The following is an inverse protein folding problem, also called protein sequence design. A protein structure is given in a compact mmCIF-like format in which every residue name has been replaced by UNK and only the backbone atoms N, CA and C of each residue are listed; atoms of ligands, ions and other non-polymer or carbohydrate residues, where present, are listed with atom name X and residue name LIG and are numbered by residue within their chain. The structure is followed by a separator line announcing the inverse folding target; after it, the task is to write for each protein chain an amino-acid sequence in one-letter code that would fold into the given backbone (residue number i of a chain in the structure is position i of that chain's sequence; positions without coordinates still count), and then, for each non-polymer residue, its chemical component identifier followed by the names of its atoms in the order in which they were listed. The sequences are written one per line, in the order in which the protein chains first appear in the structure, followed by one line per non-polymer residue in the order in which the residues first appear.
data_IF_105536200740
#
_entry.id   IF_105536200740
#
_cell.length_a   1.000
_cell.length_b   1.000
_cell.length_c   1.000
_cell.angle_alpha   90.00
_cell.angle_beta   90.00
_cell.angle_gamma   90.00
#
_symmetry.space_group_name_H-M   'P 1'
#
loop_
_entity.id
_entity.type
_entity.pdbx_description
1 polymer ?
#
# COMPACT_ATOMS: atom_id res chain seq x y z
N UNK A 1 11.28 -16.36 7.16
CA UNK A 1 10.89 -15.91 5.98
C UNK A 1 9.41 -17.11 5.73
N UNK A 2 7.36 -17.09 5.99
CA UNK A 2 6.58 -17.69 5.83
C UNK A 2 6.66 -18.31 4.06
N UNK A 3 5.97 -19.49 4.76
CA UNK A 3 5.92 -20.35 3.65
C UNK A 3 5.25 -20.37 2.33
N UNK A 4 4.39 -19.06 2.65
CA UNK A 4 3.82 -18.81 1.62
C UNK A 4 4.42 -17.20 0.67
N UNK A 5 5.24 -16.97 1.41
CA UNK A 5 6.17 -15.70 0.82
C UNK A 5 6.82 -16.78 0.11
N UNK A 6 7.97 -17.73 0.40
CA UNK A 6 8.60 -18.60 -0.23
C UNK A 6 7.98 -18.91 -1.51
N UNK A 7 6.99 -19.58 -1.26
CA UNK A 7 5.88 -19.97 -2.52
C UNK A 7 5.80 -18.97 -4.14
N UNK A 8 5.33 -17.31 -3.38
CA UNK A 8 5.39 -16.51 -4.20
C UNK A 8 6.53 -16.18 -4.76
N UNK A 9 7.50 -15.78 -4.05
CA UNK A 9 8.56 -15.76 -4.57
C UNK A 9 9.60 -16.56 -5.70
N UNK A 10 9.44 -17.66 -5.52
CA UNK A 10 9.03 -19.11 -6.38
C UNK A 10 8.39 -19.07 -7.64
N UNK A 11 6.83 -18.20 -7.52
CA UNK A 11 6.54 -18.34 -8.55
C UNK A 11 6.61 -17.08 -9.39
N UNK A 12 6.60 -15.79 -8.98
CA UNK A 12 7.38 -14.30 -9.62
C UNK A 12 8.78 -14.91 -10.19
N UNK A 13 10.03 -15.86 -9.44
CA UNK A 13 10.96 -16.39 -10.61
C UNK A 13 11.01 -17.05 -11.67
N UNK A 14 9.99 -17.93 -12.10
CA UNK A 14 9.30 -18.73 -12.51
C UNK A 14 8.78 -17.90 -13.38
N UNK A 15 7.98 -17.07 -13.14
CA UNK A 15 7.20 -16.01 -14.09
C UNK A 15 8.23 -15.29 -15.04
N UNK A 16 9.14 -14.37 -14.07
CA UNK A 16 9.83 -14.04 -14.98
C UNK A 16 10.70 -14.43 -15.95
N UNK A 17 11.05 -16.01 -15.30
CA UNK A 17 11.92 -16.63 -16.31
C UNK A 17 11.01 -17.28 -17.85
N UNK A 18 9.82 -17.41 -17.78
CA UNK A 18 8.75 -17.55 -18.96
C UNK A 18 8.28 -16.35 -19.59
N UNK A 19 8.51 -15.05 -18.74
CA UNK A 19 8.99 -14.02 -19.48
C UNK A 19 9.90 -13.58 -20.51
N UNK A 20 11.34 -13.98 -20.18
CA UNK A 20 12.51 -13.96 -20.81
C UNK A 20 12.52 -14.78 -22.06
N UNK A 21 11.87 -16.17 -21.59
CA UNK A 21 12.35 -16.83 -22.87
C UNK A 21 11.36 -16.54 -23.68
N UNK A 22 10.24 -16.07 -23.92
CA UNK A 22 9.22 -15.71 -24.80
C UNK A 22 9.97 -14.40 -25.30
N UNK A 23 10.21 -13.52 -24.55
CA UNK A 23 11.17 -12.13 -25.07
C UNK A 23 12.19 -12.70 -26.02
N UNK A 24 13.05 -13.85 -26.14
CA UNK A 24 14.17 -14.23 -26.39
C UNK A 24 13.86 -14.96 -27.75
N UNK A 25 12.99 -15.56 -28.01
CA UNK A 25 12.80 -16.66 -28.83
C UNK A 25 11.65 -16.12 -30.43
N UNK A 26 10.77 -15.34 -30.19
CA UNK A 26 10.10 -14.56 -31.24
C UNK A 26 10.32 -13.13 -31.68
N UNK A 27 10.59 -13.18 -32.84
CA UNK A 27 11.38 -11.87 -33.54
C UNK A 27 9.92 -11.42 -34.12
N UNK A 28 9.45 -10.14 -33.36
CA UNK A 28 8.40 -9.89 -34.26
C UNK A 28 7.97 -9.53 -35.37
N UNK A 29 9.55 -9.41 -36.20
CA UNK A 29 9.09 -8.97 -37.90
C UNK A 29 8.99 -10.11 -38.86
N UNK A 30 9.23 -11.25 -38.28
CA UNK A 30 8.54 -12.78 -39.10
C UNK A 30 7.28 -13.20 -39.25
N UNK A 31 6.80 -12.97 -40.41
CA UNK A 31 4.95 -13.90 -40.46
C UNK A 31 5.19 -15.32 -39.80
N UNK A 32 4.31 -15.24 -38.71
CA UNK A 32 4.02 -15.61 -37.97
C UNK A 32 3.28 -16.77 -38.35
N UNK A 33 4.63 -18.17 -38.89
CA UNK A 33 4.38 -19.24 -39.17
C UNK A 33 2.82 -20.41 -38.85
N UNK A 34 1.51 -20.66 -39.47
CA UNK A 34 0.69 -21.01 -38.65
C UNK A 34 0.73 -22.14 -37.73
N UNK A 35 2.06 -23.10 -37.49
CA UNK A 35 2.64 -23.80 -36.28
C UNK A 35 2.63 -23.08 -35.44
N UNK A 36 1.58 -22.74 -34.27
CA UNK A 36 1.48 -22.19 -33.27
C UNK A 36 2.38 -22.79 -32.30
N UNK A 37 3.15 -21.55 -30.90
CA UNK A 37 3.73 -22.19 -29.79
C UNK A 37 4.17 -23.43 -29.62
N UNK A 38 5.59 -23.50 -29.54
CA UNK A 38 6.26 -24.59 -28.82
C UNK A 38 4.78 -25.16 -27.32
N UNK A 39 4.40 -26.49 -28.13
CA UNK A 39 3.60 -27.48 -26.62
C UNK A 39 4.43 -26.94 -25.43
N UNK A 40 5.55 -26.99 -24.72
CA UNK A 40 6.46 -27.11 -24.01
C UNK A 40 6.15 -25.52 -23.24
N UNK A 41 6.11 -24.30 -23.84
CA UNK A 41 5.93 -23.17 -23.84
C UNK A 41 4.78 -22.73 -23.26
N UNK A 42 3.77 -23.34 -24.00
CA UNK A 42 2.30 -23.33 -23.61
C UNK A 42 1.52 -23.52 -22.23
N UNK A 43 2.76 -24.54 -22.04
CA UNK A 43 2.28 -25.47 -20.71
C UNK A 43 2.78 -25.08 -19.07
N UNK A 44 3.89 -24.39 -19.76
CA UNK A 44 4.67 -23.48 -18.54
C UNK A 44 3.63 -22.36 -18.35
N UNK A 45 3.07 -21.58 -19.46
CA UNK A 45 2.31 -20.45 -18.93
C UNK A 45 1.39 -21.21 -17.95
N UNK A 46 0.85 -22.10 -18.81
CA UNK A 46 -0.66 -22.56 -18.15
C UNK A 46 -0.25 -22.92 -16.45
N UNK A 47 0.95 -23.41 -16.34
CA UNK A 47 1.82 -23.97 -14.57
C UNK A 47 1.72 -22.59 -13.80
N UNK A 48 2.16 -21.70 -14.38
CA UNK A 48 2.30 -20.43 -13.48
C UNK A 48 0.65 -19.98 -13.52
N UNK A 49 -0.16 -19.72 -14.00
CA UNK A 49 -1.80 -19.52 -14.37
C UNK A 49 -2.39 -20.24 -13.17
N UNK A 50 -1.91 -21.68 -13.21
CA UNK A 50 -2.78 -22.43 -12.28
C UNK A 50 -2.51 -22.35 -11.11
N UNK A 51 -1.27 -21.91 -10.44
CA UNK A 51 -0.25 -21.79 -9.74
C UNK A 51 -0.90 -20.44 -8.69
N UNK A 52 -1.30 -19.35 -9.44
CA UNK A 52 -1.44 -18.05 -9.44
C UNK A 52 -2.85 -17.95 -8.93
N UNK A 53 -3.76 -18.87 -9.33
CA UNK A 53 -5.41 -18.94 -9.06
C UNK A 53 -5.22 -19.89 -8.14
N UNK A 54 -4.21 -21.22 -7.69
CA UNK A 54 -4.27 -21.60 -6.11
C UNK A 54 -3.89 -20.62 -5.10
N UNK A 55 -3.07 -19.82 -5.65
CA UNK A 55 -2.70 -18.61 -4.02
C UNK A 55 -3.71 -17.68 -3.97
N UNK A 56 -4.26 -17.22 -5.06
CA UNK A 56 -4.97 -16.42 -5.20
C UNK A 56 -6.59 -17.12 -4.28
N UNK A 57 -6.78 -18.14 -4.59
CA UNK A 57 -8.00 -19.01 -3.90
C UNK A 57 -7.37 -19.30 -2.33
N UNK A 58 -6.45 -19.11 -1.92
CA UNK A 58 -6.07 -19.88 -0.57
C UNK A 58 -5.41 -18.18 -0.08
N UNK A 59 -6.06 -17.02 -0.64
CA UNK A 59 -5.86 -15.71 0.48
C UNK A 59 -7.00 -15.88 1.19
N UNK A 60 -6.42 -15.44 2.71
CA UNK A 60 -7.53 -14.88 3.72
C UNK A 60 -8.79 -14.00 3.61
N UNK A 61 -8.11 -12.84 2.83
CA UNK A 61 -8.97 -11.61 2.44
C UNK A 61 -9.83 -11.37 0.89
N UNK A 62 -11.15 -11.89 0.98
CA UNK A 62 -11.86 -12.19 0.16
C UNK A 62 -11.97 -10.50 -0.62
N UNK A 63 -11.50 -10.20 -0.41
CA UNK A 63 -11.54 -8.42 -1.08
C UNK A 63 -10.77 -8.35 -2.13
N UNK A 64 -9.41 -8.72 -2.14
CA UNK A 64 -8.23 -8.79 -2.36
C UNK A 64 -8.55 -10.27 -3.35
N UNK A 65 -9.26 -11.22 -3.39
CA UNK A 65 -9.68 -12.16 -3.96
C UNK A 65 -10.64 -11.76 -5.08
N UNK A 66 -11.60 -10.87 -4.75
CA UNK A 66 -12.78 -10.57 -5.98
C UNK A 66 -12.13 -10.11 -6.93
N UNK A 67 -11.42 -8.71 -6.24
CA UNK A 67 -10.48 -7.69 -6.89
C UNK A 67 -9.35 -8.98 -8.46
N UNK A 68 -8.61 -9.85 -7.74
CA UNK A 68 -7.71 -10.39 -8.58
C UNK A 68 -9.04 -11.33 -9.24
N UNK A 69 -9.66 -12.13 -8.82
CA UNK A 69 -10.54 -12.81 -9.86
C UNK A 69 -11.52 -12.08 -10.83
N UNK A 70 -11.76 -10.31 -10.64
CA UNK A 70 -12.75 -9.83 -11.67
C UNK A 70 -11.46 -9.40 -12.38
N UNK A 71 -10.28 -8.94 -12.29
CA UNK A 71 -8.76 -8.70 -13.37
C UNK A 71 -8.59 -9.96 -14.22
N UNK A 72 -9.28 -10.95 -13.66
CA UNK A 72 -8.40 -12.93 -14.62
C UNK A 72 -9.50 -13.09 -15.03
N UNK A 73 -10.88 -12.63 -14.78
CA UNK A 73 -12.04 -13.13 -15.41
C UNK A 73 -12.14 -12.22 -16.68
N UNK A 74 -11.90 -11.34 -17.03
CA UNK A 74 -11.72 -10.23 -18.01
C UNK A 74 -11.10 -11.12 -19.17
N UNK A 75 -9.95 -12.12 -19.00
CA UNK A 75 -8.69 -12.51 -19.76
C UNK A 75 -9.97 -13.53 -20.73
N UNK A 76 -10.02 -13.55 -21.68
CA UNK A 76 -10.50 -14.15 -22.73
C UNK A 76 -9.92 -15.76 -22.72
N UNK A 77 -8.48 -15.57 -22.41
CA UNK A 77 -7.92 -17.13 -22.17
C UNK A 77 -8.05 -17.84 -20.96
N UNK A 78 -8.19 -16.69 -19.91
CA UNK A 78 -8.80 -17.09 -18.28
C UNK A 78 -10.27 -18.05 -18.30
N UNK A 79 -11.09 -17.42 -19.44
CA UNK A 79 -12.34 -17.67 -19.28
C UNK A 79 -12.61 -19.19 -20.25
N UNK A 80 -11.98 -19.14 -21.11
CA UNK A 80 -11.84 -20.38 -21.95
C UNK A 80 -10.95 -21.48 -21.67
N UNK A 81 -9.77 -21.22 -20.38
CA UNK A 81 -9.46 -22.14 -19.06
C UNK A 81 -10.34 -22.84 -18.34
N UNK A 82 -11.35 -22.26 -17.63
CA UNK A 82 -12.51 -22.26 -16.39
C UNK A 82 -13.44 -23.40 -17.01
N UNK A 83 -13.87 -23.05 -18.77
CA UNK A 83 -14.67 -23.73 -19.36
C UNK A 83 -14.10 -25.13 -19.61
N UNK A 84 -12.85 -25.26 -19.81
CA UNK A 84 -11.84 -26.45 -20.48
C UNK A 84 -11.50 -26.95 -19.16
N UNK A 85 -11.16 -26.72 -17.66
CA UNK A 85 -11.33 -27.58 -16.53
C UNK A 85 -12.03 -29.23 -16.61
N UNK A 86 -13.12 -29.14 -17.08
CA UNK A 86 -14.34 -29.81 -16.93
C UNK A 86 -14.04 -31.04 -18.26
N UNK A 87 -12.57 -31.33 -18.69
CA UNK A 87 -11.64 -32.25 -18.88
C UNK A 87 -11.49 -33.30 -20.46
N UNK A 88 -11.88 -32.39 -21.17
CA UNK A 88 -12.17 -33.05 -22.56
C UNK A 88 -11.85 -31.74 -23.83
N UNK A 89 -10.67 -32.14 -24.00
CA UNK A 89 -9.75 -32.21 -25.19
C UNK A 89 -8.59 -31.45 -25.06
N UNK A 90 -7.77 -31.66 -26.45
CA UNK A 90 -6.23 -31.01 -26.44
C UNK A 90 -5.97 -29.94 -26.26
N UNK A 91 -5.42 -29.38 -25.62
CA UNK A 91 -5.34 -28.16 -25.09
C UNK A 91 -5.07 -27.60 -26.48
N UNK A 92 -5.70 -25.94 -26.84
CA UNK A 92 -5.79 -25.33 -27.75
C UNK A 92 -4.22 -24.63 -27.68
N UNK A 93 -3.72 -25.17 -28.80
CA UNK A 93 -2.67 -24.19 -29.61
C UNK A 93 -2.92 -22.77 -29.48
N UNK A 94 -2.30 -21.84 -28.45
CA UNK A 94 -2.05 -20.34 -28.36
C UNK A 94 -2.08 -20.18 -30.23
N UNK A 95 -2.90 -19.84 -30.97
CA UNK A 95 -3.18 -18.99 -31.79
C UNK A 95 -2.79 -17.78 -31.91
N UNK A 96 -1.63 -16.70 -32.92
CA UNK A 96 -1.63 -15.22 -33.05
C UNK A 96 -2.44 -14.44 -32.35
N UNK A 97 -3.85 -14.96 -32.28
CA UNK A 97 -4.49 -13.65 -31.10
C UNK A 97 -4.76 -13.94 -29.46
N UNK A 98 -4.14 -15.54 -29.11
CA UNK A 98 -3.73 -15.78 -27.87
C UNK A 98 -2.51 -15.09 -27.09
N UNK A 99 -1.36 -15.08 -28.49
CA UNK A 99 -0.25 -14.71 -28.03
C UNK A 99 -0.14 -13.10 -27.79
N UNK A 100 -1.35 -12.07 -28.05
CA UNK A 100 -1.51 -11.25 -28.14
C UNK A 100 -1.99 -10.85 -27.11
N UNK A 101 -3.33 -11.59 -26.57
CA UNK A 101 -4.05 -11.56 -25.18
C UNK A 101 -3.07 -12.18 -24.31
N UNK A 102 -2.28 -12.91 -24.24
CA UNK A 102 -0.92 -13.21 -23.38
C UNK A 102 0.10 -11.74 -23.26
N UNK A 103 0.10 -10.99 -24.23
CA UNK A 103 1.21 -9.98 -24.09
C UNK A 103 0.42 -9.06 -22.94
N UNK A 104 -1.04 -9.07 -22.96
CA UNK A 104 -1.79 -8.22 -22.34
C UNK A 104 -1.99 -8.78 -20.81
N UNK A 105 -2.22 -9.93 -20.66
CA UNK A 105 -2.29 -10.64 -19.68
C UNK A 105 -1.04 -10.55 -18.56
N UNK A 106 0.27 -10.45 -19.26
CA UNK A 106 1.73 -10.81 -18.60
C UNK A 106 1.76 -9.38 -17.96
N UNK A 107 1.51 -8.32 -18.12
CA UNK A 107 1.73 -7.12 -17.27
C UNK A 107 1.18 -7.19 -16.07
N UNK A 108 -0.49 -8.12 -16.11
CA UNK A 108 -1.31 -8.01 -15.06
C UNK A 108 -0.95 -9.33 -14.20
N UNK A 109 -0.47 -10.32 -15.03
CA UNK A 109 0.00 -11.60 -14.18
C UNK A 109 1.28 -10.92 -13.09
N UNK A 110 2.27 -10.02 -14.06
CA UNK A 110 3.30 -9.40 -13.05
C UNK A 110 3.01 -8.53 -12.11
N UNK A 111 1.92 -8.03 -12.07
CA UNK A 111 1.71 -7.10 -11.42
C UNK A 111 0.47 -7.62 -9.99
N UNK A 112 0.17 -8.69 -10.54
CA UNK A 112 -0.39 -9.67 -9.32
C UNK A 112 0.60 -10.35 -8.65
N UNK A 113 1.50 -10.95 -9.40
CA UNK A 113 2.67 -12.15 -8.88
C UNK A 113 3.67 -10.71 -7.70
N UNK A 114 3.61 -9.97 -8.39
CA UNK A 114 4.63 -8.46 -7.40
C UNK A 114 3.83 -8.25 -6.05
N UNK A 115 2.25 -7.58 -6.11
CA UNK A 115 1.23 -7.81 -5.21
C UNK A 115 0.91 -8.76 -4.42
N UNK A 116 1.14 -9.95 -4.61
CA UNK A 116 0.89 -11.05 -3.29
C UNK A 116 2.36 -11.20 -2.85
N UNK A 117 3.94 -10.99 -3.61
CA UNK A 117 5.05 -10.80 -2.83
C UNK A 117 4.87 -9.63 -1.87
N UNK A 118 4.76 -8.40 -1.99
CA UNK A 118 4.80 -7.11 -1.30
C UNK A 118 3.62 -7.69 0.36
N UNK A 119 2.48 -8.31 -0.19
CA UNK A 119 1.50 -8.56 0.71
C UNK A 119 2.09 -9.75 1.56
N UNK A 120 2.98 -10.73 1.16
CA UNK A 120 3.67 -11.61 2.41
C UNK A 120 5.01 -11.45 2.55
N UNK A 121 5.96 -9.96 2.03
CA UNK A 121 7.04 -9.28 2.78
C UNK A 121 6.68 -9.01 3.99
N UNK A 122 7.48 -9.44 5.26
CA UNK A 122 7.61 -9.03 6.56
C UNK A 122 7.19 -7.43 7.03
N UNK A 123 8.26 -6.83 5.82
CA UNK A 123 8.35 -5.22 5.97
C UNK A 123 7.27 -4.46 6.24
N UNK A 124 6.19 -4.67 5.48
CA UNK A 124 5.00 -3.69 5.84
C UNK A 124 4.14 -3.79 6.96
N UNK A 125 4.22 -5.46 7.54
CA UNK A 125 3.82 -5.70 9.19
C UNK A 125 5.12 -4.87 9.74
N UNK A 126 5.73 -5.30 9.38
CA UNK A 126 7.41 -4.75 10.55
C UNK A 126 7.40 -2.75 10.57
N UNK A 127 7.13 -2.10 9.41
CA UNK A 127 6.71 -0.90 9.86
C UNK A 127 5.35 -0.35 10.18
N UNK A 128 4.04 -1.37 9.88
CA UNK A 128 2.95 -0.66 10.45
C UNK A 128 3.08 -0.53 12.04
N UNK A 129 3.87 -2.19 12.51
CA UNK A 129 4.45 -2.34 13.99
C UNK A 129 5.09 -0.71 14.55
N UNK A 130 6.10 -0.54 13.56
CA UNK A 130 7.34 0.46 13.88
C UNK A 130 6.77 1.67 13.98
N UNK A 131 5.19 2.20 13.17
CA UNK A 131 3.98 3.42 13.28
C UNK A 131 3.22 3.62 14.63
N UNK A 132 2.77 2.07 14.36
CA UNK A 132 2.04 1.53 16.28
C UNK A 132 2.87 2.22 17.43
N UNK A 133 4.02 1.63 17.81
CA UNK A 133 5.23 2.12 18.11
C UNK A 133 5.21 3.59 18.54
N UNK A 134 5.92 4.42 16.95
CA UNK A 134 6.21 5.64 17.06
C UNK A 134 5.02 6.50 17.72
N UNK A 135 3.67 6.26 16.97
CA UNK A 135 2.22 7.24 17.78
C UNK A 135 2.28 6.84 18.62
N UNK A 136 2.32 5.59 19.65
CA UNK A 136 2.40 5.60 21.33
C UNK A 136 3.81 6.11 22.07
N UNK A 137 5.06 6.17 21.58
CA UNK A 137 5.99 6.94 21.78
C UNK A 137 5.71 8.25 22.01
N UNK A 138 5.23 9.27 20.69
CA UNK A 138 4.70 10.69 20.75
C UNK A 138 3.93 10.89 21.68
N UNK A 139 2.87 9.87 22.08
CA UNK A 139 1.40 10.04 22.79
C UNK A 139 2.20 10.35 24.31
N UNK A 140 3.15 9.30 24.80
CA UNK A 140 4.00 9.33 25.73
C UNK A 140 4.76 10.57 26.14
N UNK A 141 5.57 10.83 24.98
CA UNK A 141 6.82 11.73 24.91
C UNK A 141 6.02 13.11 25.09
N UNK A 142 4.86 13.53 24.81
CA UNK A 142 4.18 14.78 24.86
C UNK A 142 3.42 14.72 26.54
N UNK A 143 3.35 13.78 27.11
CA UNK A 143 3.17 13.29 28.50
C UNK A 143 4.31 13.75 29.16
N UNK A 144 5.69 13.41 28.92
CA UNK A 144 6.42 13.00 30.11
C UNK A 144 7.57 13.98 29.73
N UNK A 145 7.70 14.12 28.18
CA UNK A 145 8.84 15.41 28.34
C UNK A 145 8.23 16.42 27.62
N UNK A 146 8.42 17.86 29.00
CA UNK A 146 8.37 19.17 29.04
C UNK A 146 8.53 20.00 27.60
N UNK A 147 9.86 20.08 27.15
CA UNK A 147 9.65 20.68 26.02
C UNK A 147 8.82 19.96 25.04
N UNK A 148 8.42 18.91 24.67
CA UNK A 148 7.44 18.56 23.90
C UNK A 148 6.01 18.75 23.89
N UNK A 149 5.79 18.81 25.37
CA UNK A 149 4.77 18.92 25.97
C UNK A 149 4.24 20.97 25.63
N UNK A 150 5.41 21.19 25.65
CA UNK A 150 4.96 22.91 25.36
C UNK A 150 4.92 23.45 24.01
N UNK A 151 5.58 22.40 23.44
CA UNK A 151 5.65 22.60 21.95
C UNK A 151 4.36 22.25 21.52
N UNK A 152 3.64 20.87 21.76
CA UNK A 152 2.43 20.63 21.12
C UNK A 152 1.23 21.99 21.91
N UNK A 153 1.24 21.77 23.30
CA UNK A 153 0.64 22.61 23.35
C UNK A 153 0.29 24.10 23.09
N UNK A 154 1.38 25.00 23.30
CA UNK A 154 1.52 26.06 21.93
C UNK A 154 0.96 25.95 20.66
N UNK A 155 1.23 24.44 20.08
CA UNK A 155 0.19 24.62 18.60
C UNK A 155 -1.29 24.61 18.72
N UNK A 156 -1.62 23.57 19.75
CA UNK A 156 -2.88 23.85 20.27
C UNK A 156 -3.44 25.09 20.97
N UNK A 157 -2.71 26.34 21.66
CA UNK A 157 -3.25 27.59 22.11
C UNK A 157 -3.47 28.32 20.95
N UNK A 158 -2.39 28.64 20.60
CA UNK A 158 -2.55 29.50 19.27
C UNK A 158 -3.66 29.95 18.44
N UNK A 159 -3.81 28.54 18.03
CA UNK A 159 -4.39 27.82 16.90
C UNK A 159 -3.78 27.53 15.78
N UNK A 160 -2.21 27.52 16.31
CA UNK A 160 -1.54 27.56 14.58
C UNK A 160 -1.91 25.91 14.29
N UNK A 161 -1.86 25.67 12.75
CA UNK A 161 -2.30 25.46 11.76
C UNK A 161 -2.23 23.83 11.93
N UNK A 162 -2.84 23.08 11.20
CA UNK A 162 -2.69 21.48 11.02
C UNK A 162 -1.66 20.81 10.66
N UNK A 163 -0.73 21.68 9.93
CA UNK A 163 0.46 22.08 9.23
C UNK A 163 1.89 22.05 10.44
N UNK A 164 1.55 22.44 11.63
CA UNK A 164 2.70 22.45 12.76
C UNK A 164 2.32 21.20 13.31
N UNK A 165 1.34 20.86 13.52
CA UNK A 165 1.36 19.16 14.38
C UNK A 165 1.85 18.42 13.54
N UNK A 166 1.40 18.76 11.75
CA UNK A 166 1.86 17.20 10.89
C UNK A 166 3.74 17.52 11.12
N UNK A 167 4.29 18.59 11.00
CA UNK A 167 5.52 19.07 10.99
C UNK A 167 6.57 18.52 12.23
N UNK A 168 5.66 18.48 13.33
CA UNK A 168 6.16 17.94 14.57
C UNK A 168 6.01 16.26 14.84
N UNK A 169 4.76 15.66 14.30
CA UNK A 169 4.58 14.62 13.68
C UNK A 169 5.47 13.95 12.72
N UNK A 170 5.70 14.27 12.24
CA UNK A 170 6.81 13.89 11.14
C UNK A 170 8.49 13.72 11.46
N UNK A 171 8.61 14.94 12.19
CA UNK A 171 9.93 14.69 13.12
C UNK A 171 10.19 13.80 13.81
N UNK A 172 8.69 13.61 14.62
CA UNK A 172 8.85 12.38 15.90
C UNK A 172 9.09 10.86 14.95
N UNK A 173 8.21 10.49 13.46
CA UNK A 173 8.48 9.76 12.77
C UNK A 173 9.50 9.26 12.20
N UNK A 174 10.19 10.66 11.73
CA UNK A 174 11.21 10.27 11.27
C UNK A 174 12.49 9.86 12.50
N UNK A 175 12.31 10.01 13.74
CA UNK A 175 13.00 9.40 14.92
C UNK A 175 13.05 8.15 14.82
N UNK A 176 12.05 7.04 14.16
CA UNK A 176 11.60 6.35 14.43
C UNK A 176 12.08 5.43 13.18
N UNK A 177 12.58 6.45 12.18
CA UNK A 177 13.32 5.79 11.03
C UNK A 177 12.25 5.61 10.23
N UNK A 178 11.01 6.42 9.67
CA UNK A 178 9.81 6.40 9.78
C UNK A 178 9.68 7.48 8.70
N UNK A 179 10.11 7.45 7.47
CA UNK A 179 9.29 8.60 6.68
C UNK A 179 8.31 9.15 6.41
N UNK A 180 7.33 10.14 6.57
CA UNK A 180 6.07 10.51 6.35
C UNK A 180 5.78 11.62 5.12
N UNK A 181 4.60 10.58 3.79
CA UNK A 181 4.48 11.08 3.16
C UNK A 181 2.91 12.06 2.61
N UNK A 182 2.48 13.08 2.63
CA UNK A 182 1.41 13.29 2.32
C UNK A 182 1.70 14.71 1.03
N UNK A 183 0.65 13.80 -0.26
CA UNK A 183 1.34 14.53 -1.45
C UNK A 183 -0.09 15.60 -1.40
N UNK A 184 0.34 16.83 -2.64
CA UNK A 184 -0.94 17.78 -2.52
C UNK A 184 -1.19 17.51 -4.20
N UNK A 185 -2.68 17.05 -4.20
CA UNK A 185 -3.36 17.29 -5.45
C UNK A 185 -3.67 18.44 -6.39
N UNK A 186 -3.46 19.73 -6.14
CA UNK A 186 -3.36 20.80 -6.84
C UNK A 186 -2.03 21.35 -7.47
N UNK A 187 -1.76 20.38 -8.52
CA UNK A 187 -0.81 20.08 -9.69
C UNK A 187 0.59 20.28 -8.80
N UNK A 188 1.35 19.48 -8.67
CA UNK A 188 2.34 18.53 -8.88
C UNK A 188 3.78 19.26 -7.55
N UNK A 189 3.49 20.29 -6.78
CA UNK A 189 4.05 20.46 -5.83
C UNK A 189 3.84 19.91 -4.52
N UNK A 190 4.35 18.91 -3.56
CA UNK A 190 4.01 18.18 -2.47
C UNK A 190 4.39 19.27 -1.10
N UNK A 191 3.66 19.83 -1.20
CA UNK A 191 4.12 20.82 0.52
C UNK A 191 3.33 19.58 1.70
N UNK A 192 4.94 19.23 2.09
CA UNK A 192 5.18 18.12 2.72
C UNK A 192 5.95 18.31 3.24
N UNK A 193 6.78 18.46 4.73
CA UNK A 193 8.17 18.11 4.91
C UNK A 193 8.48 17.21 5.79
N UNK A 194 9.33 16.66 4.49
CA UNK A 194 10.63 15.54 3.87
C UNK A 194 10.88 15.39 2.62
N UNK A 195 9.93 16.33 1.92
CA UNK A 195 10.10 16.18 0.52
C UNK A 195 9.94 17.67 -0.16
N UNK A 196 10.41 18.87 0.69
CA UNK A 196 10.80 19.73 -0.03
C UNK A 196 11.13 20.53 -1.19
N UNK A 197 10.44 20.38 -2.33
CA UNK A 197 11.00 20.73 -3.32
C UNK A 197 11.78 22.28 -3.60
N UNK A 198 12.66 22.42 -2.80
CA UNK A 198 13.29 23.39 -2.71
C UNK A 198 14.52 22.77 -2.36
N UNK A 199 14.81 21.65 -1.52
CA UNK A 199 15.85 21.00 -1.14
C UNK A 199 16.11 20.11 -2.86
N UNK A 200 17.19 20.96 -3.65
CA UNK A 200 17.52 20.29 -5.11
C UNK A 200 18.05 18.57 -5.11
N UNK A 201 17.34 17.71 -3.60
CA UNK A 201 17.25 16.40 -3.79
C UNK A 201 16.45 15.94 -4.39
N UNK A 202 16.04 15.52 -5.75
CA UNK A 202 15.22 14.55 -6.53
C UNK A 202 15.73 13.32 -4.89
N UNK A 203 14.67 12.78 -4.58
CA UNK A 203 15.25 11.28 -3.54
C UNK A 203 15.21 10.48 -4.44
N UNK A 204 16.72 10.18 -4.62
CA UNK A 204 17.23 9.09 -5.68
C UNK A 204 16.60 8.11 -4.42
N UNK A 205 16.32 7.67 -4.62
CA UNK A 205 15.65 5.77 -3.80
C UNK A 205 16.94 5.16 -3.88
N UNK A 206 17.85 5.27 -5.32
CA UNK A 206 18.97 3.91 -5.79
C UNK A 206 20.18 4.60 -5.24
N UNK A 207 20.72 5.89 -4.65
CA UNK A 207 21.69 6.84 -4.37
C UNK A 207 21.87 6.35 -3.26
N UNK A 208 21.49 5.17 -2.10
CA UNK A 208 21.64 4.18 -0.70
C UNK A 208 21.73 5.71 0.11
N UNK A 209 21.61 6.60 0.26
CA UNK A 209 21.78 7.71 0.92
C UNK A 209 20.19 7.81 1.97
N UNK A 210 18.93 7.38 1.63
CA UNK A 210 17.74 7.01 2.11
C UNK A 210 17.68 5.63 2.61
N UNK A 211 18.86 4.89 2.43
CA UNK A 211 18.67 3.26 3.48
C UNK A 211 18.48 3.30 4.99
N UNK A 212 18.66 4.51 5.45
CA UNK A 212 18.43 4.42 6.90
C UNK A 212 16.63 4.32 7.23
N UNK A 213 15.77 4.73 6.28
CA UNK A 213 14.57 4.49 6.98
C UNK A 213 13.76 2.89 7.07
N UNK A 214 13.27 2.61 7.39
CA UNK A 214 12.11 1.45 7.60
C UNK A 214 11.14 1.59 6.29
N UNK A 215 11.25 2.39 6.04
CA UNK A 215 10.13 2.68 5.07
C UNK A 215 9.11 4.24 5.46
N UNK A 216 8.13 4.47 3.94
CA UNK A 216 7.37 5.28 3.88
C UNK A 216 7.00 5.07 4.32
N UNK A 217 5.67 6.18 5.29
CA UNK A 217 4.23 5.93 5.76
C UNK A 217 3.27 6.80 5.11
N UNK A 218 2.08 6.86 4.35
CA UNK A 218 1.34 7.93 4.66
C UNK A 218 0.18 8.49 5.41
N UNK A 219 0.90 9.67 5.75
CA UNK A 219 -0.50 10.49 6.78
C UNK A 219 -1.28 11.04 6.77
N UNK A 220 -2.35 11.47 7.36
CA UNK A 220 -3.40 12.85 7.10
C UNK A 220 -3.51 12.92 8.36
N UNK A 221 -3.18 14.39 9.06
CA UNK A 221 -3.20 15.11 10.13
C UNK A 221 -4.62 15.99 10.28
N UNK A 222 -5.52 15.87 11.31
CA UNK A 222 -6.43 16.89 11.39
C UNK A 222 -6.69 17.42 12.99
N UNK A 223 -7.11 18.51 12.95
CA UNK A 223 -7.24 19.31 14.19
C UNK A 223 -9.21 18.85 14.43
N UNK A 224 -8.82 18.24 15.96
CA UNK A 224 -10.35 17.97 16.24
C UNK A 224 -10.46 18.88 17.27
N UNK A 225 -11.25 20.46 17.87
CA UNK A 225 -11.56 21.34 18.64
C UNK A 225 -12.15 20.81 19.71
N UNK A 226 -13.56 19.17 18.91
CA UNK A 226 -14.72 18.97 19.54
C UNK A 226 -14.70 17.52 19.54
N UNK A 227 -14.97 16.55 20.76
CA UNK A 227 -14.74 15.63 20.09
C UNK A 227 -16.65 14.98 19.69
N UNK A 228 -17.42 15.95 19.53
CA UNK A 228 -18.73 15.71 18.66
C UNK A 228 -18.25 15.78 16.99
N UNK A 229 -17.30 16.18 16.94
CA UNK A 229 -16.83 16.11 15.65
C UNK A 229 -15.26 15.29 15.19
N UNK A 230 -15.59 14.55 15.75
CA UNK A 230 -14.02 13.69 15.76
C UNK A 230 -14.68 12.80 14.16
N UNK A 231 -15.98 11.93 13.80
CA UNK A 231 -16.06 11.21 13.08
C UNK A 231 -16.22 12.28 11.93
N UNK A 232 -16.24 13.28 11.96
CA UNK A 232 -16.44 14.21 10.86
C UNK A 232 -15.03 14.72 10.67
N UNK A 233 -14.26 14.54 11.14
CA UNK A 233 -12.88 15.10 11.23
C UNK A 233 -12.11 14.10 10.28
N UNK A 234 -12.85 12.34 10.56
CA UNK A 234 -11.79 11.06 10.42
C UNK A 234 -12.59 11.25 8.59
N UNK A 235 -13.98 11.19 8.16
CA UNK A 235 -14.30 11.04 7.24
C UNK A 235 -13.67 12.26 6.15
N UNK A 236 -13.50 13.52 6.81
CA UNK A 236 -13.00 14.64 5.91
C UNK A 236 -11.47 13.90 5.13
N UNK A 237 -10.85 13.51 6.56
CA UNK A 237 -9.38 13.01 6.63
C UNK A 237 -8.93 11.66 5.35
N UNK A 238 -10.20 11.16 5.27
CA UNK A 238 -10.24 10.19 4.22
C UNK A 238 -10.42 10.30 3.14
N UNK A 239 -11.35 11.32 2.60
CA UNK A 239 -11.68 11.77 1.76
C UNK A 239 -10.42 12.32 1.21
N UNK A 240 -9.88 13.39 1.74
CA UNK A 240 -8.67 13.62 1.05
C UNK A 240 -7.17 12.64 1.05
N UNK A 241 -6.63 11.47 2.04
CA UNK A 241 -5.96 10.51 2.03
C UNK A 241 -6.05 9.87 0.18
N UNK A 242 -7.20 9.62 0.31
CA UNK A 242 -8.00 8.77 -1.04
C UNK A 242 -7.42 9.27 -2.31
N UNK A 243 -7.58 10.62 -2.03
CA UNK A 243 -6.89 11.24 -3.36
C UNK A 243 -5.85 11.20 -3.67
N UNK A 244 -4.69 11.12 -2.32
CA UNK A 244 -3.47 10.41 -2.66
C UNK A 244 -3.19 9.04 -3.27
N UNK A 245 -3.80 8.24 -2.25
CA UNK A 245 -4.10 6.78 -2.47
C UNK A 245 -4.51 6.07 -3.74
N UNK A 246 -5.27 7.09 -4.69
CA UNK A 246 -5.53 6.63 -6.57
C UNK A 246 -4.72 7.32 -7.35
N UNK A 247 -3.80 8.46 -6.56
CA UNK A 247 -2.64 8.89 -7.90
C UNK A 247 -1.99 8.18 -8.29
N UNK A 248 -1.39 7.87 -9.65
CA UNK A 248 -0.14 7.31 -10.29
C UNK A 248 0.94 7.81 -9.81
N UNK A 249 1.04 8.42 -8.67
CA UNK A 249 2.48 8.89 -8.12
C UNK A 249 2.92 7.81 -6.82
N UNK A 250 1.85 7.21 -6.27
CA UNK A 250 1.92 6.00 -5.36
C UNK A 250 3.01 4.84 -6.18
N UNK A 251 3.60 4.88 -5.80
CA UNK A 251 4.63 3.47 -5.97
C UNK A 251 3.80 2.34 -5.14
N UNK A 252 3.16 1.35 -5.79
CA UNK A 252 2.58 0.26 -5.27
C UNK A 252 2.73 0.10 -3.44
N UNK A 253 4.05 0.30 -3.30
CA UNK A 253 4.24 -0.11 -1.97
C UNK A 253 3.30 1.27 -0.67
N UNK A 254 2.77 2.14 -1.03
CA UNK A 254 2.44 3.22 -0.23
C UNK A 254 0.49 3.23 -0.42
N UNK A 255 -0.02 2.36 -1.34
CA UNK A 255 -1.22 2.43 -1.62
C UNK A 255 -2.09 1.86 -0.64
N UNK A 256 -1.83 1.19 0.33
CA UNK A 256 -2.57 0.33 1.24
C UNK A 256 -2.34 0.39 2.75
N UNK A 257 -1.87 1.63 3.46
CA UNK A 257 -1.72 1.80 4.71
C UNK A 257 -2.07 3.63 4.49
N UNK A 258 -2.55 3.93 5.22
CA UNK A 258 -2.72 5.39 5.54
C UNK A 258 -2.81 5.64 7.37
N UNK A 259 -2.28 6.71 7.74
CA UNK A 259 -2.31 6.72 9.17
C UNK A 259 -3.38 8.26 9.38
N UNK A 260 -4.98 7.64 9.72
CA UNK A 260 -5.56 9.37 9.79
C UNK A 260 -5.13 9.58 11.01
N UNK A 261 -4.38 10.96 11.56
CA UNK A 261 -3.88 11.43 12.98
C UNK A 261 -5.05 12.64 13.23
N UNK A 262 -5.85 12.24 13.92
CA UNK A 262 -6.94 13.18 15.11
C UNK A 262 -6.04 13.68 16.49
N UNK A 263 -5.58 15.07 15.96
CA UNK A 263 -4.61 15.95 16.74
C UNK A 263 -6.01 16.52 17.56
N UNK A 264 -5.81 16.24 19.04
CA UNK A 264 -6.94 17.23 20.15
C UNK A 264 -6.39 17.45 21.23
N UNK A 265 -7.21 18.36 21.80
CA UNK A 265 -6.78 18.98 23.11
C UNK A 265 -6.68 17.95 24.51
N UNK A 266 -7.57 16.75 24.70
CA UNK A 266 -7.53 15.69 24.94
C UNK A 266 -8.18 14.58 24.89
N UNK A 267 -8.03 12.84 25.09
CA UNK A 267 -8.28 11.97 24.88
C UNK A 267 -9.60 11.99 24.27
N UNK A 268 -9.57 11.65 23.06
CA UNK A 268 -11.24 11.27 22.40
C UNK A 268 -11.02 10.08 21.70
N UNK A 269 -12.24 9.47 21.51
CA UNK A 269 -12.83 8.05 21.29
C UNK A 269 -12.67 8.46 19.79
N UNK A 270 -12.55 7.64 19.70
CA UNK A 270 -11.64 7.42 17.69
C UNK A 270 -12.42 6.12 16.85
N UNK A 271 -13.38 4.93 17.87
CA UNK A 271 -13.28 4.01 17.60
C UNK A 271 -12.49 2.87 18.05
N UNK A 272 -12.30 1.58 17.31
CA UNK A 272 -11.18 0.20 18.17
C UNK A 272 -11.13 -0.06 16.58
N UNK A 273 -11.68 0.13 15.64
CA UNK A 273 -11.27 -0.55 14.22
C UNK A 273 -10.86 0.08 13.09
N UNK A 274 -9.54 -0.09 12.56
CA UNK A 274 -9.19 0.30 11.04
C UNK A 274 -10.50 0.37 10.10
N UNK A 275 -10.32 1.56 9.38
CA UNK A 275 -11.74 1.54 8.35
C UNK A 275 -10.80 1.20 7.10
N UNK A 276 -11.87 0.08 6.29
CA UNK A 276 -11.20 -0.89 5.03
C UNK A 276 -11.77 0.07 4.00
N UNK A 277 -11.00 0.62 2.99
CA UNK A 277 -12.35 1.21 1.81
C UNK A 277 -11.34 0.95 0.74
N UNK A 278 -11.70 0.81 -0.28
CA UNK A 278 -11.25 0.26 -1.78
C UNK A 278 -10.06 -0.60 -1.58
N UNK A 279 -9.30 -1.33 -0.98
CA UNK A 279 -8.42 -2.02 -0.70
C UNK A 279 -6.86 -1.40 0.12
N UNK A 280 -7.61 0.47 0.84
CA UNK A 280 -6.53 0.88 1.47
C UNK A 280 -7.43 0.65 2.91
N UNK A 281 -6.53 0.49 4.19
CA UNK A 281 -6.81 0.56 5.29
C UNK A 281 -6.12 1.85 5.87
N UNK A 282 -7.24 2.47 6.49
CA UNK A 282 -7.59 3.94 7.16
C UNK A 282 -7.05 3.30 8.83
N UNK A 283 -6.19 3.50 8.98
CA UNK A 283 -6.29 3.05 10.59
C UNK A 283 -5.69 4.87 11.60
N UNK A 284 -7.12 4.95 12.31
CA UNK A 284 -6.92 6.19 13.10
C UNK A 284 -6.45 6.48 13.99
N UNK A 285 -5.25 7.23 14.37
CA UNK A 285 -4.60 7.39 15.81
C UNK A 285 -5.21 8.93 16.47
N UNK A 286 -5.29 8.63 17.83
CA UNK A 286 -5.77 9.90 18.90
C UNK A 286 -4.11 10.41 18.92
N UNK A 287 -3.97 11.95 18.99
CA UNK A 287 -2.62 12.77 20.11
C UNK A 287 -3.45 13.41 20.26
N UNK A 288 -3.48 13.48 21.60
CA UNK A 288 -3.92 14.74 22.88
C UNK A 288 -2.81 15.86 22.53
N UNK A 289 -2.51 16.67 22.44
CA UNK A 289 -2.00 17.81 23.09
C UNK A 289 -1.38 18.52 24.63
N UNK A 290 -2.73 17.93 24.85
CA UNK A 290 -2.79 18.36 27.08
C UNK A 290 -3.45 17.19 26.94
N UNK A 291 -3.23 16.21 27.32
CA UNK A 291 -4.07 14.76 28.06
C UNK A 291 -4.13 14.99 29.21
N UNK A 292 -5.54 15.02 29.45
CA UNK A 292 -5.81 14.74 31.22
C UNK A 292 -5.33 13.10 32.08
N UNK A 293 -4.75 13.47 33.36
CA UNK A 293 -4.38 12.42 33.85
C UNK A 293 -5.12 11.18 33.51
N UNK A 294 -4.54 10.38 33.72
CA UNK A 294 -5.46 8.81 33.49
C UNK A 294 -6.76 8.81 34.64
N UNK A 295 -6.25 9.37 35.63
CA UNK A 295 -7.32 9.30 36.60
C UNK A 295 -8.79 9.84 36.40
N UNK A 296 -8.23 10.95 35.58
CA UNK A 296 -9.30 12.16 35.14
C UNK A 296 -9.82 11.57 33.78
N UNK A 297 -8.93 11.50 33.18
CA UNK A 297 -9.91 10.45 31.91
C UNK A 297 -10.79 9.22 31.93
N UNK A 298 -10.50 8.12 32.88
CA UNK A 298 -11.55 7.40 32.89
C UNK A 298 -12.57 7.65 33.66
N UNK A 299 -12.44 8.80 34.64
CA UNK A 299 -13.78 9.65 35.13
C UNK A 299 -14.90 10.34 33.87
N UNK A 300 -14.52 10.25 32.87
CA UNK A 300 -15.27 11.11 31.55
C UNK A 300 -15.54 10.12 30.88
N UNK A 301 -14.95 9.00 30.42
CA UNK A 301 -15.61 7.89 29.62
C UNK A 301 -16.30 6.59 30.22
#
# INVERSE_FOLDING_TARGET
MSKQLEKVSRLKDEFDKICKDIQVDYPINNEVDHDGFPEAQNQRIYDVALNVESLISNLPEKSLKKALDRKLSNLHMYKSFKEDVNGTSKFPRLTSPGYLEFKEVNPLLKNVLNQLYEYYTDDIVELRSTADIAFKHLQKSIIVNKVQKEEWQDGWENNNLETRFEKLGDTHLLSHNIWSAKFNTKGAGSDSVLVDPTFETKIDLTDGKYQTGKGLLLTEWKVCRTPKTVDKSIDGAIQQAKQYCTTHFSGFEFARLCYIVIVSEDYVDIGTSDRFIEGITFRVVNIACIPSSPSKHAKKT
#
